data_IF_761474396036
#
_entry.id   IF_761474396036
#
_cell.length_a   1.000
_cell.length_b   1.000
_cell.length_c   1.000
_cell.angle_alpha   90.00
_cell.angle_beta   90.00
_cell.angle_gamma   90.00
#
_symmetry.space_group_name_H-M   'P 1'
#
loop_
_entity.id
_entity.type
_entity.pdbx_description
1 polymer ?
#
# COMPACT_ATOMS: atom_id res chain seq x y z
N UNK A 1 0.37 14.49 -12.76
CA UNK A 1 0.42 14.07 -11.27
C UNK A 1 1.54 14.52 -10.82
N UNK A 2 2.19 13.67 -10.74
CA UNK A 2 3.86 13.75 -10.29
C UNK A 2 4.66 15.19 -10.22
N UNK A 3 4.62 15.27 -11.33
CA UNK A 3 5.27 16.76 -11.81
C UNK A 3 4.63 18.02 -11.38
N UNK A 4 3.27 18.22 -11.62
CA UNK A 4 2.79 19.17 -11.34
C UNK A 4 3.14 19.33 -9.40
N UNK A 5 2.69 18.75 -8.81
CA UNK A 5 3.02 18.26 -7.25
C UNK A 5 4.32 18.97 -7.05
N UNK A 6 5.64 17.81 -7.55
CA UNK A 6 6.44 18.21 -7.14
C UNK A 6 6.97 19.75 -7.65
N UNK A 7 6.60 20.74 -8.49
CA UNK A 7 7.07 22.04 -9.36
C UNK A 7 5.83 22.97 -8.00
N UNK A 8 4.65 22.78 -7.89
CA UNK A 8 3.67 22.80 -6.39
C UNK A 8 4.69 22.99 -5.26
N UNK A 9 5.29 22.67 -4.76
CA UNK A 9 6.27 22.52 -3.72
C UNK A 9 7.70 23.02 -3.56
N UNK A 10 8.48 22.94 -4.68
CA UNK A 10 9.29 23.44 -4.97
C UNK A 10 9.13 24.59 -5.82
N UNK A 11 8.58 25.64 -5.58
CA UNK A 11 8.37 26.54 -6.46
C UNK A 11 9.30 27.32 -7.41
N UNK A 12 10.82 27.25 -6.92
CA UNK A 12 12.07 27.62 -7.53
C UNK A 12 12.50 26.67 -8.02
N UNK A 13 11.67 25.04 -8.27
CA UNK A 13 12.31 24.37 -9.09
C UNK A 13 11.90 24.61 -10.92
N UNK A 14 12.67 24.19 -11.68
CA UNK A 14 12.49 24.48 -13.18
C UNK A 14 12.02 22.94 -13.54
N UNK A 15 11.38 23.06 -14.82
CA UNK A 15 11.23 21.63 -15.40
C UNK A 15 12.19 20.36 -15.96
N UNK A 16 13.08 21.49 -15.65
CA UNK A 16 14.49 20.53 -15.92
C UNK A 16 14.83 19.97 -15.10
N UNK A 17 14.80 20.67 -13.59
CA UNK A 17 15.24 20.17 -12.34
C UNK A 17 14.13 18.86 -11.81
N UNK A 18 12.86 19.28 -12.81
CA UNK A 18 12.11 18.29 -12.51
C UNK A 18 12.47 17.02 -12.98
N UNK A 19 12.85 16.95 -14.28
CA UNK A 19 13.37 15.54 -15.31
C UNK A 19 14.61 15.39 -14.56
N UNK A 20 15.15 15.63 -13.82
CA UNK A 20 16.88 15.23 -13.28
C UNK A 20 16.04 14.81 -12.45
N UNK A 21 15.34 15.00 -11.52
CA UNK A 21 15.24 14.35 -10.18
C UNK A 21 14.19 12.96 -10.73
N UNK A 22 13.24 13.33 -11.58
CA UNK A 22 12.70 12.01 -12.04
C UNK A 22 13.79 11.11 -12.37
N UNK A 23 14.93 11.26 -12.86
CA UNK A 23 15.67 9.85 -13.50
C UNK A 23 16.44 9.59 -11.99
N UNK A 24 17.12 10.67 -11.57
CA UNK A 24 17.56 9.97 -10.39
C UNK A 24 16.69 9.06 -9.67
N UNK A 25 15.40 9.62 -9.24
CA UNK A 25 14.63 8.68 -8.95
C UNK A 25 14.35 7.42 -9.36
N UNK A 26 14.81 6.98 -10.53
CA UNK A 26 14.24 5.68 -11.26
C UNK A 26 15.75 5.26 -11.35
N UNK A 27 16.78 6.17 -11.03
CA UNK A 27 18.15 5.21 -10.96
C UNK A 27 18.35 4.50 -9.25
N UNK A 28 17.77 5.29 -8.49
CA UNK A 28 17.78 5.21 -7.48
C UNK A 28 16.38 3.65 -6.88
N UNK A 29 15.31 3.37 -7.46
CA UNK A 29 14.19 2.43 -7.96
C UNK A 29 15.44 0.85 -8.28
N UNK A 30 15.89 1.69 -8.95
CA UNK A 30 17.04 0.11 -9.16
C UNK A 30 17.76 -0.45 -8.84
N UNK A 31 18.22 0.06 -7.22
CA UNK A 31 19.08 -0.27 -6.59
C UNK A 31 18.65 -1.34 -6.09
N UNK A 32 19.68 -2.34 -5.12
CA UNK A 32 19.31 -3.33 -4.46
C UNK A 32 19.48 -2.83 -2.88
N UNK A 33 18.37 -2.67 -2.41
CA UNK A 33 18.37 -1.85 -1.03
C UNK A 33 16.92 -1.26 -0.55
N UNK A 34 15.91 -2.76 -1.07
CA UNK A 34 14.80 -2.84 -0.77
C UNK A 34 14.16 -1.41 -0.76
N UNK A 35 14.29 -0.19 -1.52
CA UNK A 35 13.96 0.83 -1.25
C UNK A 35 14.60 1.88 -0.32
N UNK A 36 15.49 1.79 0.03
CA UNK A 36 16.16 2.38 1.16
C UNK A 36 16.34 3.56 1.06
N UNK A 37 16.92 3.88 -0.69
CA UNK A 37 17.32 5.12 -1.17
C UNK A 37 16.54 6.20 -1.49
N UNK A 38 15.09 5.59 -2.18
CA UNK A 38 13.95 6.43 -1.81
C UNK A 38 13.20 6.63 -0.99
N UNK A 39 13.22 5.61 0.09
CA UNK A 39 12.87 5.97 1.17
C UNK A 39 13.28 7.22 1.96
N UNK A 40 15.00 7.55 1.80
CA UNK A 40 15.41 8.49 2.52
C UNK A 40 15.56 9.91 1.84
N UNK A 41 15.31 9.90 0.49
CA UNK A 41 14.62 11.14 -0.44
C UNK A 41 13.60 11.58 -0.70
N UNK A 42 12.37 10.84 0.12
CA UNK A 42 11.11 11.32 0.56
C UNK A 42 10.76 11.97 1.74
N UNK A 43 11.59 11.21 2.69
CA UNK A 43 12.27 12.16 3.99
C UNK A 43 13.21 13.04 4.23
N UNK A 44 13.64 13.53 3.50
CA UNK A 44 14.95 14.69 3.79
C UNK A 44 14.42 15.93 3.84
N UNK A 45 14.99 16.27 5.24
CA UNK A 45 14.57 17.72 5.42
C UNK A 45 15.33 18.83 5.15
N UNK A 46 16.42 18.46 3.90
CA UNK A 46 16.69 19.44 2.87
C UNK A 46 16.74 19.09 1.34
N UNK A 47 16.70 19.67 0.60
CA UNK A 47 16.85 19.60 -0.95
C UNK A 47 15.53 19.54 -1.56
N UNK A 48 14.72 18.94 -2.22
CA UNK A 48 13.34 18.86 -3.29
C UNK A 48 12.31 18.21 -2.08
N UNK A 49 10.94 18.92 -2.00
CA UNK A 49 9.70 18.25 -1.29
C UNK A 49 8.95 17.51 -2.35
N UNK A 50 9.17 16.19 -1.66
CA UNK A 50 8.06 15.01 -2.61
C UNK A 50 6.70 15.25 -2.26
N UNK A 51 6.34 14.86 -0.56
CA UNK A 51 5.49 14.98 -0.25
C UNK A 51 5.57 15.82 0.80
N UNK A 52 4.36 16.41 1.37
CA UNK A 52 4.68 17.21 2.71
C UNK A 52 3.87 16.41 3.38
N UNK A 53 4.85 16.22 4.59
CA UNK A 53 4.83 15.03 5.88
C UNK A 53 4.27 16.55 6.66
N UNK A 54 3.76 17.77 6.82
CA UNK A 54 3.79 18.52 7.71
C UNK A 54 2.54 18.86 7.92
N UNK A 55 2.12 18.99 6.48
CA UNK A 55 0.68 19.45 5.66
C UNK A 55 0.08 18.41 5.12
N UNK A 56 -0.49 17.45 5.61
CA UNK A 56 -1.24 16.04 4.87
C UNK A 56 -2.07 17.26 3.62
N UNK A 57 -3.16 18.04 4.15
CA UNK A 57 -4.09 18.52 2.83
C UNK A 57 -3.62 18.92 2.32
N UNK A 58 -2.41 19.72 1.79
CA UNK A 58 -1.61 19.67 0.57
C UNK A 58 -1.52 18.74 -0.20
N UNK A 59 -1.00 17.71 -0.14
CA UNK A 59 -0.74 16.57 -0.67
C UNK A 59 -2.01 16.02 -1.42
N UNK A 60 -1.76 15.23 -2.97
CA UNK A 60 -2.74 15.00 -3.73
C UNK A 60 -2.93 13.14 -3.55
N UNK A 61 -4.12 12.89 -3.30
CA UNK A 61 -4.65 11.24 -3.40
C UNK A 61 -4.94 10.62 -4.64
N UNK A 62 -4.92 9.77 -4.50
CA UNK A 62 -5.38 8.85 -5.85
C UNK A 62 -5.54 7.67 -5.49
N UNK A 63 -6.31 7.23 -6.28
CA UNK A 63 -6.57 5.34 -6.36
C UNK A 63 -6.49 4.90 -7.86
N UNK A 64 -5.78 3.97 -8.25
CA UNK A 64 -6.41 3.51 -9.64
C UNK A 64 -6.16 1.49 -9.64
N UNK A 65 -7.02 1.37 -10.33
CA UNK A 65 -7.74 -0.55 -10.13
C UNK A 65 -6.45 -0.55 -11.42
N UNK A 66 -6.51 -1.91 -10.87
CA UNK A 66 -5.41 -2.85 -12.00
C UNK A 66 -4.35 -2.20 -12.66
N UNK A 67 -3.39 -1.63 -11.84
CA UNK A 67 -2.35 -0.83 -12.73
C UNK A 67 -1.27 -1.68 -13.34
N UNK A 68 -1.33 -1.80 -14.24
CA UNK A 68 0.02 -2.60 -14.93
C UNK A 68 1.14 -2.57 -14.75
N UNK A 69 1.40 -3.28 -14.17
CA UNK A 69 3.47 -3.43 -13.60
C UNK A 69 4.10 -4.29 -14.37
N UNK A 70 4.74 -4.28 -15.71
CA UNK A 70 5.07 -4.70 -16.56
C UNK A 70 6.45 -4.65 -16.35
N UNK A 71 7.44 -5.62 -17.02
CA UNK A 71 9.41 -5.44 -17.42
C UNK A 71 9.17 -6.56 -18.45
N UNK A 72 9.64 -6.54 -19.61
CA UNK A 72 9.28 -7.30 -20.52
C UNK A 72 8.18 -8.43 -20.89
N UNK A 73 8.27 -9.51 -20.85
CA UNK A 73 7.10 -10.84 -21.09
C UNK A 73 6.14 -10.52 -19.75
N UNK A 74 6.60 -10.22 -18.47
CA UNK A 74 6.39 -10.24 -17.16
C UNK A 74 5.69 -9.02 -16.94
N UNK A 75 4.29 -9.20 -16.41
CA UNK A 75 3.55 -8.59 -15.51
C UNK A 75 3.17 -8.92 -14.33
N UNK A 76 2.26 -7.96 -13.77
CA UNK A 76 1.68 -8.09 -12.46
C UNK A 76 0.70 -6.70 -12.15
N UNK A 77 -0.85 -7.04 -11.42
CA UNK A 77 -1.72 -5.84 -11.52
C UNK A 77 -2.10 -6.45 -10.58
N UNK A 78 -1.52 -5.06 -9.28
CA UNK A 78 -2.34 -5.12 -7.99
C UNK A 78 -3.61 -4.55 -8.09
N UNK A 79 -5.01 -5.28 -7.02
CA UNK A 79 -5.86 -5.04 -7.40
C UNK A 79 -6.64 -3.14 -7.46
N UNK A 80 -5.69 -2.28 -6.35
CA UNK A 80 -5.87 -1.37 -6.01
C UNK A 80 -4.20 -0.62 -5.99
N UNK A 81 -3.90 0.34 -6.43
CA UNK A 81 -2.67 1.09 -6.42
C UNK A 81 -3.18 2.27 -5.63
N UNK A 82 -2.30 2.77 -4.35
CA UNK A 82 -3.01 3.99 -3.78
C UNK A 82 -1.57 5.22 -4.10
N UNK A 83 -1.63 6.03 -4.62
CA UNK A 83 -0.82 7.38 -5.13
C UNK A 83 -0.80 8.76 -4.04
N UNK A 84 0.20 8.96 -3.56
CA UNK A 84 0.02 10.55 -2.75
C UNK A 84 1.33 10.88 -3.73
N UNK A 85 0.71 12.16 -4.40
CA UNK A 85 1.57 13.09 -5.05
C UNK A 85 1.57 12.56 -6.35
N UNK A 86 1.53 11.63 -7.05
CA UNK A 86 1.59 10.81 -8.15
C UNK A 86 2.70 9.31 -7.66
N UNK A 87 2.91 9.30 -6.92
CA UNK A 87 4.41 8.50 -6.10
C UNK A 87 3.41 6.92 -5.66
N UNK A 88 3.11 5.61 -6.37
CA UNK A 88 2.77 4.43 -6.21
C UNK A 88 3.18 3.95 -4.61
N UNK A 89 2.98 5.08 -3.87
CA UNK A 89 3.30 4.18 -2.18
C UNK A 89 3.08 3.39 -1.63
N UNK A 90 1.60 2.74 -1.85
CA UNK A 90 0.96 1.51 -1.58
C UNK A 90 0.00 0.94 -2.20
N UNK A 91 -0.06 -0.49 -2.07
CA UNK A 91 -1.28 -1.04 -2.70
C UNK A 91 -2.14 -2.17 -2.12
N UNK A 92 -2.83 -2.71 -2.45
CA UNK A 92 -4.27 -3.26 -1.79
C UNK A 92 -4.24 -4.71 -2.62
N UNK A 93 -3.87 -5.62 -2.14
CA UNK A 93 -4.80 -7.05 -2.96
C UNK A 93 -5.89 -7.47 -2.21
N UNK A 94 -7.43 -7.67 -3.00
CA UNK A 94 -8.30 -8.05 -2.47
C UNK A 94 -8.51 -10.00 -2.54
N UNK A 95 -9.21 -10.76 -1.72
CA UNK A 95 -9.32 -12.09 -1.96
C UNK A 95 -10.75 -12.81 -1.96
N UNK A 96 -11.00 -13.49 -2.85
CA UNK A 96 -12.49 -14.35 -2.14
C UNK A 96 -12.01 -15.03 -1.12
N UNK A 97 -12.85 -14.94 -0.15
CA UNK A 97 -12.40 -15.64 1.40
C UNK A 97 -12.50 -17.22 0.86
N UNK A 98 -13.54 -17.90 -0.17
CA UNK A 98 -13.60 -19.24 -0.71
C UNK A 98 -12.81 -19.89 -1.48
N UNK A 99 -11.77 -18.83 -1.96
CA UNK A 99 -10.91 -19.30 -2.85
C UNK A 99 -9.68 -20.45 -2.78
N UNK A 100 -10.08 -21.18 -2.96
CA UNK A 100 -8.86 -22.27 -3.12
C UNK A 100 -8.12 -22.23 -4.13
N UNK A 101 -6.62 -22.20 -4.14
CA UNK A 101 -5.89 -21.91 -5.54
C UNK A 101 -4.37 -22.99 -4.64
N UNK A 102 -4.14 -24.04 -6.16
CA UNK A 102 -3.09 -24.77 -5.44
C UNK A 102 -3.34 -25.62 -4.13
N UNK A 103 -4.29 -25.59 -3.43
CA UNK A 103 -4.90 -26.26 -1.91
C UNK A 103 -4.64 -25.01 -0.70
N UNK A 104 -4.66 -24.53 -1.31
CA UNK A 104 -4.26 -22.73 -0.30
C UNK A 104 -5.86 -22.30 -0.40
N UNK A 105 -6.29 -21.39 0.64
CA UNK A 105 -6.44 -19.96 0.90
C UNK A 105 -6.44 -19.43 0.20
N UNK A 106 -6.79 -18.20 -0.91
CA UNK A 106 -6.75 -16.96 -1.41
C UNK A 106 -5.53 -16.07 -0.84
N UNK A 107 -5.95 -15.89 0.57
CA UNK A 107 -5.18 -15.04 1.26
C UNK A 107 -3.65 -15.56 1.30
N UNK A 108 -3.37 -16.78 1.71
CA UNK A 108 -2.05 -17.73 1.59
C UNK A 108 -1.51 -17.68 0.22
N UNK A 109 -2.23 -18.29 -0.69
CA UNK A 109 -1.94 -18.46 -1.54
C UNK A 109 -0.91 -16.37 -2.11
N UNK A 110 -1.78 -15.42 -1.62
CA UNK A 110 -0.73 -14.35 -2.34
C UNK A 110 -0.01 -14.03 -1.04
N UNK A 111 0.60 -14.32 0.00
CA UNK A 111 1.25 -14.15 0.68
C UNK A 111 2.29 -14.36 -0.21
N UNK A 112 2.16 -16.15 -0.62
CA UNK A 112 3.27 -16.67 -1.30
C UNK A 112 3.47 -15.69 -2.57
N UNK A 113 2.92 -15.50 -3.28
CA UNK A 113 2.57 -14.69 -4.60
C UNK A 113 3.49 -13.24 -4.29
N UNK A 114 3.60 -12.64 -3.09
CA UNK A 114 4.12 -11.41 -2.82
C UNK A 114 5.40 -11.59 -2.36
N UNK A 115 6.10 -12.25 -1.79
CA UNK A 115 7.12 -12.87 -1.95
C UNK A 115 7.58 -13.32 -3.13
N UNK A 116 6.91 -13.63 -3.78
CA UNK A 116 7.97 -14.24 -4.99
C UNK A 116 7.87 -12.68 -5.56
N UNK A 117 7.29 -11.84 -5.84
CA UNK A 117 7.32 -10.38 -5.91
C UNK A 117 8.31 -9.86 -5.81
N UNK A 118 8.39 -10.15 -4.30
CA UNK A 118 9.54 -9.14 -4.50
C UNK A 118 11.16 -9.71 -4.60
N UNK A 119 11.28 -11.00 -4.47
CA UNK A 119 12.64 -11.95 -5.03
C UNK A 119 12.37 -11.77 -6.56
N UNK A 120 11.81 -11.47 -7.21
CA UNK A 120 11.57 -10.99 -8.30
C UNK A 120 12.42 -9.55 -9.34
N UNK A 121 13.30 -9.59 -9.20
CA UNK A 121 14.30 -8.63 -9.82
C UNK A 121 13.90 -7.40 -11.10
N UNK A 122 12.85 -8.11 -11.73
CA UNK A 122 12.20 -7.33 -13.03
C UNK A 122 11.28 -6.34 -12.00
N UNK A 123 10.39 -6.77 -10.77
CA UNK A 123 9.60 -5.92 -10.20
C UNK A 123 10.34 -5.07 -9.31
N UNK A 124 11.83 -4.91 -9.56
CA UNK A 124 12.48 -3.83 -8.27
C UNK A 124 12.23 -2.54 -8.76
N UNK A 125 11.77 -1.80 -9.36
CA UNK A 125 11.92 -0.52 -9.19
C UNK A 125 10.18 -0.12 -8.90
N UNK A 126 9.24 -1.30 -8.78
CA UNK A 126 7.65 -0.92 -8.60
C UNK A 126 8.34 -1.62 -6.70
N UNK A 127 8.67 -2.52 -6.57
CA UNK A 127 8.95 -3.09 -5.36
C UNK A 127 9.64 -1.66 -4.27
N UNK A 128 10.58 -1.19 -5.15
CA UNK A 128 11.14 -0.33 -4.28
C UNK A 128 10.90 1.12 -3.74
N UNK A 129 9.61 1.28 -4.62
CA UNK A 129 8.81 3.00 -4.50
C UNK A 129 7.92 2.34 -3.47
N UNK A 130 6.96 0.81 -3.56
CA UNK A 130 5.97 0.78 -3.04
C UNK A 130 6.64 0.64 -1.75
N UNK A 131 6.15 1.50 -0.62
CA UNK A 131 6.24 1.42 0.74
C UNK A 131 5.63 0.68 1.80
N UNK A 132 4.34 0.24 1.59
CA UNK A 132 2.83 -0.39 2.15
C UNK A 132 2.23 -1.21 0.90
N UNK A 133 2.21 -2.67 1.76
CA UNK A 133 0.76 -3.58 1.05
C UNK A 133 0.17 -3.89 1.60
N UNK A 134 -1.21 -3.93 1.34
CA UNK A 134 -2.22 -4.71 2.36
C UNK A 134 -2.63 -5.47 1.55
N UNK A 135 -3.09 -6.73 1.97
CA UNK A 135 -4.32 -8.02 1.75
C UNK A 135 -5.29 -7.82 2.43
N UNK A 136 -6.17 -8.22 2.17
CA UNK A 136 -7.31 -8.59 2.79
C UNK A 136 -8.74 -9.62 2.03
N UNK A 137 -8.67 -10.70 3.01
CA UNK A 137 -9.86 -11.44 2.41
C UNK A 137 -11.32 -10.77 3.08
N UNK A 138 -12.07 -9.92 3.66
CA UNK A 138 -12.89 -9.61 3.56
C UNK A 138 -13.69 -10.42 5.16
N UNK A 139 -12.91 -10.98 5.76
CA UNK A 139 -13.36 -11.97 7.06
C UNK A 139 -12.56 -11.43 7.84
N UNK A 140 -13.73 -11.62 9.21
CA UNK A 140 -12.87 -11.05 10.35
C UNK A 140 -11.78 -12.08 11.03
N UNK A 141 -10.90 -11.71 12.12
CA UNK A 141 -10.03 -12.10 12.31
C UNK A 141 -10.73 -13.30 13.02
N UNK A 142 -10.19 -14.27 13.50
CA UNK A 142 -11.00 -15.51 14.35
C UNK A 142 -9.81 -15.89 14.92
N UNK A 143 -9.41 -15.79 16.29
CA UNK A 143 -8.57 -16.49 17.67
C UNK A 143 -8.82 -17.88 17.64
N UNK A 144 -9.98 -18.56 17.70
CA UNK A 144 -10.50 -19.57 17.69
C UNK A 144 -9.87 -20.73 16.24
N UNK A 145 -9.42 -20.07 15.51
CA UNK A 145 -9.30 -20.98 14.04
C UNK A 145 -7.96 -21.55 14.05
N UNK A 146 -7.08 -21.17 15.04
CA UNK A 146 -5.60 -21.41 15.06
C UNK A 146 -4.99 -20.90 14.31
N UNK A 147 -4.89 -20.46 12.93
CA UNK A 147 -4.54 -20.07 11.71
C UNK A 147 -3.97 -18.96 11.54
N UNK A 148 -2.82 -18.56 11.54
CA UNK A 148 -2.05 -17.47 11.77
C UNK A 148 -2.14 -16.38 10.44
N UNK A 149 -2.67 -16.58 9.51
CA UNK A 149 -3.05 -15.70 8.59
C UNK A 149 -4.64 -15.75 8.01
N UNK A 150 -5.26 -14.87 8.16
CA UNK A 150 -6.39 -14.93 8.00
C UNK A 150 -7.29 -13.36 7.83
N UNK A 151 -7.93 -12.52 7.15
CA UNK A 151 -8.83 -11.83 7.47
C UNK A 151 -8.13 -10.59 6.61
N UNK A 152 -7.53 -10.28 7.53
CA UNK A 152 -6.81 -8.21 6.73
C UNK A 152 -5.54 -8.35 7.22
N UNK A 153 -3.95 -8.01 6.56
CA UNK A 153 -3.18 -8.00 6.92
C UNK A 153 -1.67 -7.28 6.01
N UNK A 154 -1.01 -6.59 6.27
CA UNK A 154 -0.16 -5.68 5.88
C UNK A 154 1.51 -6.01 5.99
N UNK A 155 1.92 -5.87 5.03
CA UNK A 155 3.85 -6.27 5.28
C UNK A 155 4.13 -4.97 4.52
N UNK A 156 5.88 -5.13 4.53
CA UNK A 156 6.47 -4.40 3.13
C UNK A 156 7.55 -5.21 2.58
N UNK A 157 7.98 -4.23 1.50
CA UNK A 157 9.26 -5.77 0.85
C UNK A 157 10.21 -5.91 1.73
N UNK A 158 10.94 -6.88 1.64
CA UNK A 158 11.72 -7.38 2.37
C UNK A 158 12.60 -8.41 0.95
N UNK A 159 13.98 -8.62 1.49
CA UNK A 159 15.25 -9.23 0.67
C UNK A 159 14.94 -10.32 0.29
N UNK A 160 14.40 -11.02 1.92
CA UNK A 160 13.96 -12.46 2.82
C UNK A 160 13.38 -12.40 3.80
N UNK A 161 12.51 -13.29 4.03
CA UNK A 161 11.61 -13.21 5.52
C UNK A 161 10.49 -12.54 5.83
N UNK A 162 9.89 -11.57 4.82
CA UNK A 162 8.93 -10.96 4.64
C UNK A 162 8.00 -11.05 5.91
N UNK A 163 8.16 -10.21 6.68
CA UNK A 163 7.21 -9.87 7.89
C UNK A 163 5.57 -9.82 7.59
N UNK A 164 4.46 -10.56 7.62
CA UNK A 164 3.16 -9.96 7.38
C UNK A 164 2.62 -9.48 8.79
N UNK A 165 2.19 -8.33 9.04
CA UNK A 165 1.33 -8.29 10.28
C UNK A 165 0.10 -8.07 9.92
N UNK A 166 -0.58 -9.45 10.86
CA UNK A 166 -1.85 -9.29 11.09
C UNK A 166 -2.75 -7.92 11.64
N UNK A 167 -3.93 -7.28 10.53
CA UNK A 167 -4.32 -6.33 11.18
C UNK A 167 -5.42 -7.04 12.69
N UNK A 168 -5.78 -6.67 13.54
CA UNK A 168 -6.37 -6.63 14.02
C UNK A 168 -7.28 -5.93 14.30
N UNK A 169 -9.11 -5.77 13.89
CA UNK A 169 -10.19 -4.94 13.73
C UNK A 169 -10.13 -3.54 14.74
N UNK A 170 -10.54 -2.84 14.68
CA UNK A 170 -10.63 -1.55 15.50
C UNK A 170 -12.16 -1.54 15.85
N UNK A 171 -12.63 -1.41 16.87
CA UNK A 171 -13.80 -0.81 17.50
C UNK A 171 -14.65 -0.08 16.52
N UNK A 172 -15.53 -0.86 16.43
CA UNK A 172 -16.75 -0.27 14.99
C UNK A 172 -16.85 1.35 15.60
N UNK A 173 -17.08 2.03 16.99
CA UNK A 173 -17.34 3.89 16.80
C UNK A 173 -15.78 4.31 15.83
N UNK A 174 -14.77 3.88 16.37
CA UNK A 174 -13.50 4.35 15.57
C UNK A 174 -13.51 4.37 14.48
N UNK A 175 -14.07 3.18 13.47
CA UNK A 175 -14.11 3.07 12.11
C UNK A 175 -15.27 4.02 11.29
N UNK A 176 -16.51 4.30 12.51
CA UNK A 176 -17.31 5.08 12.07
C UNK A 176 -17.20 6.55 12.03
N UNK A 177 -15.98 6.62 13.01
CA UNK A 177 -15.95 8.53 13.24
C UNK A 177 -14.90 8.49 11.99
N UNK A 178 -14.14 7.36 11.80
CA UNK A 178 -13.23 7.94 10.21
C UNK A 178 -13.59 7.71 8.99
N UNK A 179 -15.09 7.48 8.69
CA UNK A 179 -15.53 7.04 7.43
C UNK A 179 -16.66 8.27 7.64
N UNK A 180 -16.05 8.49 5.72
CA UNK A 180 -16.55 9.52 5.30
C UNK A 180 -18.29 9.52 4.68
N UNK A 181 -19.11 9.94 4.84
CA UNK A 181 -20.58 9.79 4.19
C UNK A 181 -19.99 9.42 2.25
N UNK A 182 -20.39 8.77 1.63
CA UNK A 182 -20.80 8.59 0.41
C UNK A 182 -22.09 8.92 -0.27
N UNK A 183 -22.09 9.87 -1.28
CA UNK A 183 -23.30 10.51 -1.60
C UNK A 183 -23.84 9.22 -2.97
N UNK A 184 -24.95 9.43 -2.90
CA UNK A 184 -25.50 8.09 -4.11
C UNK A 184 -24.36 8.80 -5.22
N UNK A 185 -24.52 9.94 -5.65
CA UNK A 185 -23.65 10.73 -6.80
C UNK A 185 -22.49 10.57 -6.40
N UNK A 186 -21.60 10.29 -5.30
CA UNK A 186 -20.27 10.01 -5.83
C UNK A 186 -20.07 8.19 -6.04
N UNK A 187 -21.07 7.22 -5.70
CA UNK A 187 -20.72 5.90 -5.50
C UNK A 187 -21.49 6.16 -7.24
N UNK A 188 -22.00 6.40 -7.77
CA UNK A 188 -22.36 6.46 -9.14
C UNK A 188 -21.30 6.75 -9.94
N UNK A 189 -20.43 7.79 -9.94
CA UNK A 189 -19.51 8.56 -10.70
C UNK A 189 -18.41 6.91 -10.18
N UNK A 190 -18.10 7.18 -9.22
CA UNK A 190 -17.02 6.06 -9.26
C UNK A 190 -17.30 4.64 -10.05
N UNK A 191 -18.27 4.04 -9.90
CA UNK A 191 -19.18 2.78 -10.21
C UNK A 191 -18.98 3.05 -11.72
N UNK A 192 -19.34 4.08 -12.40
CA UNK A 192 -19.43 4.38 -14.06
C UNK A 192 -17.87 4.27 -14.65
N UNK A 193 -17.15 5.55 -13.41
CA UNK A 193 -15.74 4.96 -13.48
C UNK A 193 -14.67 3.56 -14.19
N UNK A 194 -15.15 3.16 -13.26
CA UNK A 194 -14.50 1.60 -13.23
C UNK A 194 -15.71 0.73 -14.36
N UNK A 195 -16.60 1.31 -14.74
CA UNK A 195 -17.58 0.32 -15.60
C UNK A 195 -18.38 -0.29 -14.83
N UNK A 196 -18.66 -0.53 -13.85
CA UNK A 196 -19.20 -1.51 -12.56
C UNK A 196 -20.59 -1.12 -12.19
N UNK A 197 -21.38 -0.20 -12.97
CA UNK A 197 -22.31 0.32 -12.31
C UNK A 197 -23.69 -0.68 -12.35
N UNK A 198 -23.58 -1.61 -12.47
CA UNK A 198 -24.32 -3.25 -12.43
C UNK A 198 -24.60 -3.87 -10.54
N UNK A 199 -23.13 -3.16 -9.99
CA UNK A 199 -23.04 -3.57 -8.97
C UNK A 199 -23.71 -3.12 -7.79
N UNK A 200 -24.34 -1.70 -8.48
CA UNK A 200 -25.31 -0.82 -7.18
C UNK A 200 -26.71 -1.79 -6.84
N UNK A 201 -27.15 -2.45 -7.82
CA UNK A 201 -28.23 -3.21 -7.12
C UNK A 201 -28.05 -4.60 -6.90
N UNK A 202 -26.54 -5.14 -5.87
CA UNK A 202 -26.72 -6.05 -5.21
C UNK A 202 -26.10 -6.09 -3.85
N UNK A 203 -26.93 -6.81 -3.30
CA UNK A 203 -26.82 -6.64 -1.66
C UNK A 203 -25.61 -6.99 -1.54
N UNK A 204 -24.98 -7.70 -1.46
CA UNK A 204 -23.35 -7.51 -1.43
C UNK A 204 -22.55 -6.07 -1.62
N UNK A 205 -22.97 -5.34 -2.37
CA UNK A 205 -22.15 -4.06 -2.42
C UNK A 205 -22.51 -3.07 -1.23
N UNK A 206 -23.94 -3.27 -1.08
CA UNK A 206 -24.81 -2.47 0.23
C UNK A 206 -24.07 -2.69 1.31
N UNK A 207 -23.50 -3.98 1.34
CA UNK A 207 -23.56 -4.39 2.95
C UNK A 207 -21.90 -4.15 3.33
N UNK A 208 -21.40 -4.18 1.78
CA UNK A 208 -19.43 -3.86 2.02
C UNK A 208 -19.52 -2.56 1.98
N UNK A 209 -20.79 -1.22 2.14
CA UNK A 209 -20.19 0.34 2.65
C UNK A 209 -20.74 0.04 3.69
N UNK A 210 -21.23 -0.75 4.37
CA UNK A 210 -21.31 -1.14 5.83
C UNK A 210 -20.16 -0.75 6.54
N UNK A 211 -19.71 0.24 7.79
CA UNK A 211 -18.18 0.17 8.33
C UNK A 211 -18.26 -0.72 9.27
N UNK A 212 -19.18 -1.94 9.58
CA UNK A 212 -19.24 -3.41 10.21
C UNK A 212 -18.49 -3.86 9.31
N UNK A 213 -18.35 -3.73 8.11
CA UNK A 213 -17.54 -5.12 7.09
C UNK A 213 -16.06 -5.26 8.03
N UNK A 214 -15.53 -6.02 7.88
CA UNK A 214 -14.06 -6.35 8.14
C UNK A 214 -13.12 -5.90 6.93
N UNK A 215 -13.47 -5.51 5.77
CA UNK A 215 -12.85 -5.28 4.60
C UNK A 215 -12.60 -3.78 4.47
N UNK A 216 -13.89 -2.89 5.38
CA UNK A 216 -13.86 -1.82 5.48
C UNK A 216 -13.05 -1.12 6.96
N UNK A 217 -13.69 -2.01 7.70
CA UNK A 217 -12.95 -1.62 8.92
C UNK A 217 -11.50 -1.49 8.98
N UNK A 218 -10.58 -2.64 8.17
CA UNK A 218 -9.44 -2.86 7.81
C UNK A 218 -9.09 -1.10 7.12
N UNK A 219 -9.58 -1.15 5.57
CA UNK A 219 -9.04 -0.02 4.87
C UNK A 219 -9.42 1.31 5.72
N UNK A 220 -10.38 1.31 6.69
CA UNK A 220 -11.08 3.07 6.74
C UNK A 220 -9.61 3.30 8.16
N UNK A 221 -9.64 2.40 9.04
CA UNK A 221 -8.20 2.45 9.75
C UNK A 221 -7.18 2.65 9.56
N UNK A 222 -6.27 1.58 8.58
CA UNK A 222 -4.98 1.93 8.12
C UNK A 222 -5.29 2.72 7.03
N UNK A 223 -5.61 3.28 5.97
CA UNK A 223 -5.51 4.03 5.11
C UNK A 223 -6.47 5.34 5.27
N UNK A 224 -6.77 5.83 6.36
CA UNK A 224 -7.12 7.30 6.95
C UNK A 224 -6.15 8.37 6.40
N UNK A 225 -6.29 9.11 6.29
CA UNK A 225 -4.95 10.01 5.34
C UNK A 225 -4.03 10.00 7.14
N UNK A 226 -4.40 10.55 8.14
CA UNK A 226 -3.37 10.40 8.87
C UNK A 226 -2.27 9.12 9.60
N UNK A 227 -2.87 8.73 9.61
CA UNK A 227 -2.79 7.26 9.74
C UNK A 227 -2.00 6.22 8.96
N UNK A 228 -2.15 6.53 7.19
CA UNK A 228 -1.48 6.26 6.39
C UNK A 228 -0.48 6.90 6.50
N UNK A 229 -0.45 8.63 6.98
CA UNK A 229 0.98 9.40 7.06
C UNK A 229 1.89 9.05 7.91
N UNK A 230 1.29 8.81 8.75
CA UNK A 230 1.81 8.04 10.34
C UNK A 230 2.90 7.18 10.01
N UNK A 231 1.99 5.95 9.17
CA UNK A 231 2.63 4.76 8.90
C UNK A 231 3.88 4.75 7.77
N UNK A 232 4.17 5.63 6.83
CA UNK A 232 4.78 6.18 5.90
C UNK A 232 6.33 6.75 6.29
N UNK A 233 5.64 7.43 7.27
CA UNK A 233 6.76 8.42 7.77
C UNK A 233 7.59 8.21 9.27
N UNK A 234 7.03 7.41 10.11
CA UNK A 234 7.58 6.43 11.10
C UNK A 234 6.97 4.96 11.19
N UNK A 235 6.31 4.86 10.87
CA UNK A 235 6.41 2.99 10.89
C UNK A 235 6.82 2.15 9.80
N UNK A 236 7.33 2.48 9.25
CA UNK A 236 8.73 2.07 8.55
C UNK A 236 10.07 2.06 9.06
N UNK A 237 11.22 1.18 9.02
CA UNK A 237 12.14 1.05 9.73
C UNK A 237 13.15 0.56 9.08
N UNK A 238 14.24 0.70 8.57
CA UNK A 238 15.48 -0.21 7.50
C UNK A 238 16.52 -0.02 9.04
N UNK A 239 16.16 -1.49 9.32
CA UNK A 239 17.67 -2.03 10.28
C UNK A 239 18.68 -3.06 9.50
N UNK A 240 19.71 -3.13 9.82
CA UNK A 240 21.10 -3.91 9.05
C UNK A 240 20.53 -5.29 10.65
N UNK A 241 20.26 -6.57 9.98
CA UNK A 241 20.42 -7.65 10.56
C UNK A 241 21.52 -8.37 9.84
N UNK A 242 22.09 -9.44 11.08
CA UNK A 242 23.04 -10.32 10.25
C UNK A 242 22.08 -11.64 10.21
N UNK A 243 22.34 -12.29 8.95
CA UNK A 243 21.43 -13.28 8.51
C UNK A 243 22.16 -14.92 9.51
N UNK A 244 21.90 -15.91 9.45
CA UNK A 244 22.31 -17.37 9.60
C UNK A 244 24.24 -17.63 9.40
N UNK A 245 24.38 -16.80 8.52
CA UNK A 245 25.56 -17.11 8.05
C UNK A 245 26.47 -15.97 8.24
N UNK A 246 25.96 -14.85 9.26
CA UNK A 246 26.61 -14.00 9.70
C UNK A 246 27.01 -12.47 8.60
N UNK A 247 26.70 -12.56 7.61
CA UNK A 247 26.65 -11.41 6.36
C UNK A 247 25.35 -10.45 7.10
N UNK A 248 26.04 -9.21 6.86
CA UNK A 248 25.00 -7.71 7.52
C UNK A 248 24.11 -7.64 6.29
N UNK A 249 22.96 -7.57 6.43
CA UNK A 249 21.66 -7.60 5.25
C UNK A 249 20.73 -6.44 5.61
N UNK A 250 20.25 -5.55 5.02
CA UNK A 250 19.25 -4.59 5.17
C UNK A 250 17.94 -4.84 5.36
N UNK A 251 17.05 -5.06 6.04
CA UNK A 251 15.84 -5.36 6.53
C UNK A 251 14.90 -3.92 6.52
N UNK A 252 13.94 -4.13 5.87
CA UNK A 252 12.67 -3.31 6.26
C UNK A 252 12.07 -3.76 6.76
N UNK A 253 11.40 -2.54 7.88
CA UNK A 253 10.18 -3.88 8.89
C UNK A 253 9.06 -2.55 8.54
N UNK A 254 7.79 -3.12 8.88
CA UNK A 254 6.58 -2.10 8.59
C UNK A 254 6.50 -2.26 10.75
N UNK A 255 5.81 -1.29 11.49
CA UNK A 255 4.80 -1.37 12.67
C UNK A 255 4.07 -2.37 12.99
N UNK A 256 4.14 -2.81 13.57
CA UNK A 256 2.95 -4.39 13.97
C UNK A 256 1.86 -3.21 14.60
N UNK A 257 0.59 -3.75 14.12
CA UNK A 257 -0.51 -3.67 14.66
C UNK A 257 -0.81 -2.74 16.15
N UNK A 258 -0.58 -3.37 17.38
CA UNK A 258 -0.36 -3.10 18.48
C UNK A 258 0.61 -2.28 19.38
N UNK A 259 1.25 -1.26 18.52
CA UNK A 259 2.48 -0.57 18.10
C UNK A 259 1.79 0.33 17.95
N UNK A 260 0.79 0.18 16.81
CA UNK A 260 -0.18 1.38 15.89
C UNK A 260 -1.37 2.19 16.21
N UNK A 261 -1.82 0.79 16.92
CA UNK A 261 -3.50 1.29 17.23
C UNK A 261 -3.75 0.98 18.63
#
# INVERSE_FOLDING_TARGET
IFKRQFLTFNNYASEADFEREFENIRLELEQDDIGFSFFNRVHADSGYTYINWDNIEENTFHIALEVTCQNGEEEFRPDITVFINGLPLSYIEVKQPDAIRDGKTGINSEKERTKLRFENKKFRRFNNITQLIAISDNLPYDDSQGQQFQGSFYCTNAYSGTKFNSFKEEQERQVQSSLSSLTEEMIDLVLKDVNRFALKSQAEFRTNLESASPCNSFLTSLYQKERLFFMLRYGLVYVEERDKKGQVQLQKHAMRYPQYF
#
